data_IF_039346062483
#
_entry.id   IF_039346062483
#
_cell.length_a   1.000
_cell.length_b   1.000
_cell.length_c   1.000
_cell.angle_alpha   90.00
_cell.angle_beta   90.00
_cell.angle_gamma   90.00
#
_symmetry.space_group_name_H-M   'P 1'
#
loop_
_entity.id
_entity.type
_entity.pdbx_description
1 polymer ?
#
# COMPACT_ATOMS: atom_id res chain seq x y z
N UNK A 1 -19.88 11.18 7.29
CA UNK A 1 -18.90 11.25 7.97
C UNK A 1 -17.76 10.09 6.86
N UNK A 2 -16.30 10.41 6.70
CA UNK A 2 -15.45 9.56 5.85
C UNK A 2 -14.99 8.79 6.58
N UNK A 3 -14.85 7.51 6.32
CA UNK A 3 -14.74 6.13 6.79
C UNK A 3 -12.94 6.35 7.48
N UNK A 4 -12.92 7.19 8.37
CA UNK A 4 -11.93 7.05 9.81
C UNK A 4 -11.43 5.75 9.63
N UNK A 5 -12.23 4.26 9.92
CA UNK A 5 -11.73 3.05 9.72
C UNK A 5 -10.56 2.69 9.38
N UNK A 6 -10.57 3.15 8.35
CA UNK A 6 -9.40 2.25 7.34
C UNK A 6 -8.40 3.63 7.50
N UNK A 7 -7.14 3.29 8.60
CA UNK A 7 -5.81 3.60 8.58
C UNK A 7 -4.64 3.85 7.55
N UNK A 8 -5.35 3.55 6.22
CA UNK A 8 -4.65 2.68 4.96
C UNK A 8 -3.71 3.90 4.70
N UNK A 9 -2.80 4.18 4.65
CA UNK A 9 -1.36 5.04 4.70
C UNK A 9 -1.63 5.79 3.39
N UNK A 10 -1.69 6.60 2.63
CA UNK A 10 -1.33 7.42 1.48
C UNK A 10 -0.31 6.51 0.91
N UNK A 11 -0.18 6.44 -0.38
CA UNK A 11 0.94 5.97 -1.60
C UNK A 11 1.65 7.25 -1.93
N UNK A 12 3.66 6.64 -1.64
CA UNK A 12 4.09 7.99 -2.21
C UNK A 12 5.24 7.26 -3.11
N UNK A 13 6.14 7.90 -3.34
CA UNK A 13 7.47 7.89 -4.44
C UNK A 13 7.88 6.43 -4.44
N UNK A 14 8.25 5.93 -3.15
CA UNK A 14 8.65 4.84 -2.37
C UNK A 14 8.16 3.64 -2.42
N UNK A 15 6.76 3.46 -2.53
CA UNK A 15 5.65 2.68 -2.92
C UNK A 15 5.64 2.32 -4.19
N UNK A 16 6.00 2.90 -5.17
CA UNK A 16 5.73 2.91 -7.03
C UNK A 16 7.13 1.67 -6.76
N UNK A 17 8.61 1.58 -6.23
CA UNK A 17 9.10 1.16 -6.21
C UNK A 17 9.49 -0.32 -5.65
N UNK A 18 7.59 -0.09 -5.07
CA UNK A 18 7.64 -1.52 -4.30
C UNK A 18 6.03 -2.12 -5.11
N UNK A 19 6.09 -1.87 -6.31
CA UNK A 19 4.54 -2.05 -7.17
C UNK A 19 3.56 -1.14 -7.15
N UNK A 20 3.40 -0.42 -6.53
CA UNK A 20 2.49 0.63 -6.76
C UNK A 20 2.40 1.28 -7.96
N UNK A 21 1.40 1.69 -8.54
CA UNK A 21 1.17 2.39 -10.01
C UNK A 21 1.31 3.93 -9.52
N UNK A 22 2.67 4.69 -9.94
CA UNK A 22 2.90 5.80 -9.92
C UNK A 22 1.43 7.35 -10.29
N UNK A 23 0.79 6.70 -10.75
CA UNK A 23 -0.50 7.42 -11.11
C UNK A 23 -1.43 7.73 -9.69
N UNK A 24 -0.99 6.80 -8.61
CA UNK A 24 -1.81 6.79 -7.57
C UNK A 24 -1.16 7.03 -5.99
N UNK A 25 0.14 7.87 -6.55
CA UNK A 25 1.08 8.72 -5.40
C UNK A 25 -0.28 9.87 -5.23
N UNK A 26 -0.36 9.93 -4.22
CA UNK A 26 -1.57 10.58 -3.13
C UNK A 26 -2.70 10.26 -2.95
N UNK A 27 -3.09 9.40 -3.26
CA UNK A 27 -4.16 8.03 -3.10
C UNK A 27 -3.92 6.98 -1.68
N UNK A 28 -5.12 6.70 -0.80
CA UNK A 28 -4.95 6.01 -0.12
C UNK A 28 -4.60 4.37 -0.73
N UNK A 29 -3.86 4.11 -0.47
CA UNK A 29 -3.60 2.17 -0.36
C UNK A 29 -3.40 1.29 0.11
N UNK A 30 -4.10 0.52 -0.33
CA UNK A 30 -3.80 -1.17 0.35
C UNK A 30 -3.38 -1.80 -0.68
N UNK A 31 -2.00 -2.69 -0.75
CA UNK A 31 -1.44 -3.74 -1.91
C UNK A 31 -0.43 -4.73 -1.08
N UNK A 32 -0.80 -5.67 -1.39
CA UNK A 32 0.96 -6.43 -1.06
C UNK A 32 2.10 -5.67 -1.78
N UNK A 33 3.43 -5.31 -1.05
CA UNK A 33 3.93 -4.76 -1.34
C UNK A 33 5.16 -5.64 -2.22
N UNK A 34 5.95 -5.38 -3.10
CA UNK A 34 6.87 -6.48 -3.61
C UNK A 34 8.37 -5.91 -3.57
N UNK A 35 9.16 -6.20 -2.93
CA UNK A 35 10.36 -6.32 -3.12
C UNK A 35 10.93 -6.01 -4.41
N UNK A 36 11.71 -4.89 -5.15
CA UNK A 36 12.30 -5.04 -6.60
C UNK A 36 13.59 -5.91 -6.24
N UNK A 37 13.99 -6.13 -7.48
CA UNK A 37 15.25 -6.92 -7.86
C UNK A 37 16.21 -6.28 -7.47
N UNK A 38 17.92 -6.84 -6.92
CA UNK A 38 18.81 -6.14 -6.45
C UNK A 38 19.78 -5.78 -7.69
N UNK A 39 20.07 -4.44 -7.54
CA UNK A 39 20.04 -3.56 -8.52
C UNK A 39 19.36 -2.62 -9.54
N UNK A 40 18.29 -2.91 -9.29
CA UNK A 40 17.05 -2.01 -10.36
C UNK A 40 16.88 -0.92 -9.12
N UNK A 41 17.44 -0.80 -7.95
CA UNK A 41 17.03 0.83 -7.45
C UNK A 41 18.84 1.19 -6.89
N UNK A 42 19.09 2.44 -6.80
CA UNK A 42 20.38 2.94 -6.29
C UNK A 42 20.81 1.90 -5.17
N UNK A 43 21.44 2.16 -4.70
CA UNK A 43 22.28 1.66 -3.63
C UNK A 43 21.77 2.55 -2.30
N UNK A 44 21.98 3.91 -2.80
CA UNK A 44 21.57 4.84 -1.51
C UNK A 44 20.21 4.67 -1.31
N UNK A 45 19.62 3.79 -1.84
CA UNK A 45 17.67 4.24 -1.76
C UNK A 45 17.61 2.60 -1.44
N UNK A 46 18.75 1.75 -1.22
CA UNK A 46 17.61 0.40 -0.87
C UNK A 46 17.28 0.32 0.35
N UNK A 47 18.05 0.71 1.43
CA UNK A 47 17.77 0.58 3.14
C UNK A 47 16.31 0.99 3.03
N UNK A 48 15.93 2.11 2.10
CA UNK A 48 15.20 2.87 2.22
C UNK A 48 13.61 2.48 2.26
N UNK A 49 14.01 1.68 0.81
CA UNK A 49 12.86 0.97 0.10
C UNK A 49 12.57 -0.60 1.02
N UNK A 50 13.96 -1.43 1.53
CA UNK A 50 13.60 -2.14 2.41
C UNK A 50 13.18 -2.31 3.51
N UNK A 51 12.80 -0.76 3.85
CA UNK A 51 12.18 -0.65 5.51
C UNK A 51 10.71 -0.19 4.94
N UNK A 52 10.57 0.87 3.95
CA UNK A 52 9.27 0.86 3.30
C UNK A 52 8.56 -0.25 3.10
N UNK A 53 8.96 -1.42 2.25
CA UNK A 53 8.43 -2.56 2.35
C UNK A 53 8.09 -3.20 3.54
N UNK A 54 9.05 -4.01 4.25
CA UNK A 54 8.34 -4.46 6.00
C UNK A 54 7.28 -3.42 6.27
N UNK A 55 7.20 -1.75 6.15
CA UNK A 55 6.14 -1.05 6.87
C UNK A 55 5.00 -1.67 6.08
N UNK A 56 4.81 -1.67 5.18
CA UNK A 56 3.76 -2.04 3.95
C UNK A 56 3.65 -3.20 3.90
N UNK A 57 4.45 -4.04 4.37
CA UNK A 57 4.28 -5.72 4.52
C UNK A 57 3.20 -5.97 5.73
N UNK A 58 3.67 -5.13 6.70
CA UNK A 58 3.21 -5.36 8.04
C UNK A 58 1.29 -4.92 7.99
N UNK A 59 1.38 -3.43 7.45
CA UNK A 59 0.30 -2.78 7.19
C UNK A 59 -0.51 -3.75 6.61
N UNK A 60 -0.06 -4.24 5.42
CA UNK A 60 -0.82 -5.14 4.54
C UNK A 60 -1.91 -6.25 5.43
N UNK A 61 -0.86 -7.19 6.12
CA UNK A 61 -1.36 -8.24 7.39
C UNK A 61 -2.29 -7.92 8.01
N UNK A 62 -2.28 -6.71 8.99
CA UNK A 62 -2.65 -6.21 10.14
C UNK A 62 -4.20 -5.91 9.40
N UNK A 63 -4.53 -5.04 8.79
CA UNK A 63 -5.71 -4.44 7.68
C UNK A 63 -6.48 -5.68 7.27
N UNK A 64 -5.70 -7.03 6.59
CA UNK A 64 -6.53 -7.79 6.02
C UNK A 64 -7.74 -7.94 6.04
N UNK A 65 -7.91 -8.74 7.43
CA UNK A 65 -9.38 -9.17 7.99
C UNK A 65 -10.72 -8.13 8.09
N UNK A 66 -9.73 -6.35 8.47
CA UNK A 66 -10.79 -5.67 8.36
C UNK A 66 -11.07 -5.14 7.18
N UNK A 67 -9.90 -5.47 5.86
CA UNK A 67 -10.71 -5.17 4.22
C UNK A 67 -11.63 -5.97 4.12
N UNK A 68 -11.23 -7.48 4.28
CA UNK A 68 -12.07 -8.40 3.40
C UNK A 68 -13.62 -7.98 4.11
N UNK A 69 -13.46 -7.66 5.63
CA UNK A 69 -14.80 -7.38 6.25
C UNK A 69 -15.65 -6.44 5.37
N UNK A 70 -15.03 -5.19 5.14
CA UNK A 70 -15.41 -3.96 4.40
C UNK A 70 -15.62 -4.00 3.42
N UNK A 71 -14.72 -4.70 2.41
CA UNK A 71 -15.30 -5.11 1.27
C UNK A 71 -16.71 -5.62 0.87
N UNK A 72 -16.83 -6.79 1.53
CA UNK A 72 -18.22 -7.67 1.62
C UNK A 72 -19.07 -7.12 2.41
N UNK A 73 -19.27 -5.72 3.30
CA UNK A 73 -20.13 -5.05 3.83
C UNK A 73 -20.70 -3.80 2.83
N UNK A 74 -19.43 -3.93 1.94
CA UNK A 74 -19.90 -2.98 0.54
C UNK A 74 -19.52 -1.42 0.92
N UNK A 75 -18.36 -1.52 2.24
CA UNK A 75 -18.35 0.36 2.73
C UNK A 75 -16.86 0.78 1.83
N UNK A 76 -16.34 -0.15 0.87
CA UNK A 76 -15.53 0.08 -0.35
C UNK A 76 -14.85 -0.75 -1.19
N UNK A 77 -14.41 -0.45 -2.08
CA UNK A 77 -13.68 -1.46 -3.12
C UNK A 77 -12.38 -0.85 -3.06
N UNK A 78 -11.70 -2.48 -3.38
CA UNK A 78 -10.12 -1.44 -3.85
C UNK A 78 -9.94 -2.30 -5.03
N UNK A 79 -9.27 -1.22 -6.34
CA UNK A 79 -8.84 -1.28 -7.26
C UNK A 79 -7.60 -1.34 -7.46
N UNK A 80 -7.01 -2.06 -8.26
CA UNK A 80 -5.69 -1.99 -8.67
C UNK A 80 -4.37 -1.87 -7.04
N UNK A 81 -4.79 -1.81 -5.62
CA UNK A 81 -4.21 -1.19 -4.91
C UNK A 81 -4.96 0.01 -3.81
N UNK A 82 -5.88 0.15 -4.45
CA UNK A 82 -6.22 2.09 -3.93
C UNK A 82 -7.85 1.22 -3.75
N UNK A 83 -7.93 2.08 -2.34
CA UNK A 83 -9.01 1.92 -2.14
C UNK A 83 -10.06 2.75 -2.08
N UNK A 84 -11.31 2.64 -2.35
CA UNK A 84 -12.96 4.11 -2.84
C UNK A 84 -13.56 3.24 -2.12
N UNK A 85 -14.20 4.61 -1.60
CA UNK A 85 -15.67 4.26 -0.88
C UNK A 85 -15.66 6.12 -0.16
#
# INVERSE_FOLDING_TARGET
>A
PKPQDIKAKTVNEVDVLLGAAARNVGLVGYFLPVLPDQGSVPVEAWDRVVSRFNQRSAEFHELAGKMARYEAEGKFTVHEGIVFG
#
